data_IF_528894152815
#
_entry.id   IF_528894152815
#
_cell.length_a   1.000
_cell.length_b   1.000
_cell.length_c   1.000
_cell.angle_alpha   90.00
_cell.angle_beta   90.00
_cell.angle_gamma   90.00
#
_symmetry.space_group_name_H-M   'P 1'
#
loop_
_entity.id
_entity.type
_entity.pdbx_description
1 polymer ?
#
# COMPACT_ATOMS: atom_id res chain seq x y z
N UNK A 1 -2.64 23.10 6.52
CA UNK A 1 -1.61 23.14 7.04
C UNK A 1 -0.56 21.97 5.93
N UNK A 2 -1.27 21.50 5.39
CA UNK A 2 -0.30 20.61 4.35
C UNK A 2 0.15 21.77 2.86
N UNK A 3 -0.48 23.27 2.82
CA UNK A 3 -0.12 24.18 1.47
C UNK A 3 1.43 24.37 2.09
N UNK A 4 2.06 24.68 3.24
CA UNK A 4 3.55 24.66 3.59
C UNK A 4 4.58 23.76 3.74
N UNK A 5 4.43 22.44 2.44
CA UNK A 5 5.45 21.56 2.15
C UNK A 5 5.75 22.06 0.92
N UNK A 6 7.14 22.11 0.96
CA UNK A 6 7.64 21.42 -0.58
C UNK A 6 7.13 20.28 -1.45
N UNK A 7 7.10 20.49 -2.85
CA UNK A 7 6.64 19.28 -3.69
C UNK A 7 7.41 18.34 -3.58
N UNK A 8 8.72 18.30 -3.56
CA UNK A 8 9.58 17.21 -2.65
C UNK A 8 9.16 16.53 -1.54
N UNK A 9 8.89 17.23 -0.31
CA UNK A 9 8.09 16.78 0.74
C UNK A 9 7.02 16.50 0.52
N UNK A 10 6.13 17.00 -0.22
CA UNK A 10 4.42 16.53 -0.32
C UNK A 10 4.83 15.15 -1.09
N UNK A 11 5.33 14.77 -2.16
CA UNK A 11 5.43 13.35 -2.70
C UNK A 11 6.31 12.32 -2.12
N UNK A 12 6.75 12.57 -1.42
CA UNK A 12 7.56 11.73 -0.45
C UNK A 12 6.63 11.26 0.96
N UNK A 13 5.84 12.26 1.11
CA UNK A 13 4.77 11.83 2.59
C UNK A 13 4.09 10.91 1.70
N UNK A 14 3.52 11.33 0.66
CA UNK A 14 2.28 10.79 -0.32
C UNK A 14 2.99 9.11 -0.20
N UNK A 15 3.71 9.39 -1.22
CA UNK A 15 3.98 8.03 -1.36
C UNK A 15 5.22 6.90 -0.37
N UNK A 16 5.35 7.41 0.72
CA UNK A 16 6.03 7.03 2.05
C UNK A 16 4.84 6.86 2.74
N UNK A 17 3.50 7.06 2.67
CA UNK A 17 2.28 6.91 3.83
C UNK A 17 1.75 5.43 2.67
N UNK A 18 1.61 5.70 1.17
CA UNK A 18 0.94 4.56 0.47
C UNK A 18 2.20 3.40 0.93
N UNK A 19 3.44 3.47 0.58
CA UNK A 19 4.48 2.01 1.17
C UNK A 19 4.32 1.08 2.49
N UNK A 20 4.44 2.52 3.68
CA UNK A 20 4.19 2.20 4.63
C UNK A 20 2.94 1.49 4.88
N UNK A 21 2.17 1.76 4.94
CA UNK A 21 0.55 0.78 4.40
C UNK A 21 0.49 -0.60 4.06
N UNK A 22 1.25 -0.47 3.04
CA UNK A 22 1.38 -1.67 2.19
C UNK A 22 2.31 -2.42 2.68
N UNK A 23 3.39 -1.68 3.49
CA UNK A 23 4.18 -2.92 4.05
C UNK A 23 4.13 -3.15 5.60
N UNK A 24 2.57 -2.48 6.31
CA UNK A 24 2.09 -3.08 7.61
C UNK A 24 1.09 -4.30 6.81
N UNK A 25 0.36 -3.90 5.64
CA UNK A 25 -0.79 -4.80 5.16
C UNK A 25 0.06 -6.38 5.24
N UNK A 26 1.21 -6.30 4.13
CA UNK A 26 2.15 -7.33 4.28
C UNK A 26 2.63 -7.98 5.22
N UNK A 27 2.76 -7.11 6.06
CA UNK A 27 3.37 -7.90 7.60
C UNK A 27 2.06 -8.81 8.36
N UNK A 28 1.20 -8.31 8.13
CA UNK A 28 -0.38 -8.87 9.03
C UNK A 28 -0.23 -10.51 7.94
N UNK A 29 -0.53 -9.57 6.47
CA UNK A 29 -0.38 -11.47 5.99
C UNK A 29 0.31 -12.03 6.09
N UNK A 30 1.50 -12.18 6.00
CA UNK A 30 2.55 -12.66 5.83
C UNK A 30 2.49 -13.67 7.34
N UNK A 31 2.51 -12.81 8.62
CA UNK A 31 1.77 -13.36 9.83
C UNK A 31 1.00 -14.62 10.28
N UNK A 32 0.04 -14.33 9.33
CA UNK A 32 -1.47 -14.78 9.43
C UNK A 32 -0.90 -16.42 8.93
N UNK A 33 -0.43 -16.20 7.81
CA UNK A 33 -0.03 -17.22 6.44
C UNK A 33 0.85 -18.56 7.31
N UNK A 34 1.88 -17.78 8.24
CA UNK A 34 2.77 -18.50 9.19
C UNK A 34 1.58 -19.63 10.20
N UNK A 35 0.87 -19.18 10.36
CA UNK A 35 0.00 -19.26 11.35
C UNK A 35 -1.01 -20.61 10.98
N UNK A 36 -1.34 -20.58 9.72
CA UNK A 36 -1.98 -21.31 9.00
C UNK A 36 -1.30 -22.33 8.27
N UNK A 37 -0.05 -22.16 7.71
CA UNK A 37 1.14 -23.04 7.40
C UNK A 37 1.31 -24.00 9.16
N UNK A 38 1.70 -23.44 10.05
CA UNK A 38 1.86 -24.59 11.21
C UNK A 38 0.55 -25.57 11.68
N UNK A 39 -1.02 -24.80 11.46
CA UNK A 39 -1.86 -26.11 11.49
C UNK A 39 -1.71 -26.70 10.58
N UNK A 40 -1.55 -26.77 9.32
CA UNK A 40 -1.55 -27.29 8.26
C UNK A 40 -0.81 -28.78 8.38
N UNK A 41 0.89 -28.04 8.83
CA UNK A 41 1.74 -29.04 9.21
C UNK A 41 1.11 -30.01 10.41
N UNK A 42 0.44 -29.64 11.48
CA UNK A 42 0.65 -30.23 12.14
C UNK A 42 -0.47 -31.24 11.97
N UNK A 43 -1.53 -30.80 11.51
CA UNK A 43 -2.73 -31.66 10.69
C UNK A 43 -1.84 -32.63 9.93
N UNK A 44 -1.19 -32.45 8.70
CA UNK A 44 -0.49 -33.00 7.85
C UNK A 44 0.87 -34.31 8.71
N UNK A 45 1.20 -34.52 9.52
CA UNK A 45 2.56 -34.59 9.87
C UNK A 45 1.92 -34.84 11.04
N UNK A 46 0.86 -34.59 11.99
CA UNK A 46 0.86 -35.52 13.71
C UNK A 46 -0.64 -36.52 13.28
N UNK A 47 -1.79 -35.51 13.34
CA UNK A 47 -2.72 -36.09 13.37
C UNK A 47 -3.39 -37.03 12.00
N UNK A 48 -3.26 -37.13 10.87
CA UNK A 48 -3.65 -37.63 9.68
C UNK A 48 -2.37 -39.52 10.00
N UNK A 49 -1.24 -38.71 10.22
CA UNK A 49 -0.38 -40.52 10.80
C UNK A 49 -0.93 -41.31 11.88
N UNK A 50 -1.37 -40.32 13.20
CA UNK A 50 -1.80 -40.80 14.25
C UNK A 50 -2.93 -42.02 14.35
N UNK A 51 -4.21 -40.97 13.23
CA UNK A 51 -5.22 -41.72 13.13
C UNK A 51 -4.83 -42.98 11.61
N UNK A 52 -4.51 -42.87 10.97
CA UNK A 52 -3.90 -44.23 10.05
C UNK A 52 -3.53 -45.32 10.64
N UNK A 53 -2.67 -44.59 11.50
CA UNK A 53 -1.66 -45.73 12.62
C UNK A 53 -1.98 -46.58 13.22
N UNK A 54 -3.67 -45.76 14.41
CA UNK A 54 -4.74 -46.29 14.71
C UNK A 54 -5.70 -47.59 14.01
N UNK A 55 -5.99 -47.09 12.70
CA UNK A 55 -6.81 -47.65 11.82
C UNK A 55 -6.25 -48.94 11.21
N UNK A 56 -4.95 -48.89 11.25
CA UNK A 56 -4.23 -50.13 10.57
C UNK A 56 -3.90 -50.89 11.83
N UNK A 57 -3.57 -50.91 13.18
CA UNK A 57 -3.57 -51.55 13.92
C UNK A 57 -5.12 -52.17 14.34
N UNK A 58 -6.21 -51.30 14.34
CA UNK A 58 -7.23 -51.93 14.61
C UNK A 58 -7.69 -52.99 13.69
N UNK A 59 -7.59 -52.65 12.18
CA UNK A 59 -7.93 -53.48 11.07
C UNK A 59 -6.97 -54.86 11.10
N UNK A 60 -6.02 -54.97 11.47
CA UNK A 60 -4.90 -56.17 11.74
C UNK A 60 -4.82 -56.83 12.87
N UNK A 61 -5.94 -55.90 13.90
CA UNK A 61 -6.23 -56.87 15.03
C UNK A 61 -7.50 -58.17 14.99
N UNK A 62 -8.02 -57.25 14.18
CA UNK A 62 -9.57 -57.73 13.57
C UNK A 62 -9.23 -58.88 12.33
N UNK A 63 -8.41 -59.11 11.60
CA UNK A 63 -7.63 -59.96 10.68
C UNK A 63 -7.51 -61.14 11.76
N UNK A 64 -6.09 -60.71 12.45
CA UNK A 64 -5.41 -61.24 13.39
C UNK A 64 -6.85 -62.82 14.18
N UNK A 65 -8.17 -62.17 14.50
CA UNK A 65 -8.99 -62.22 15.00
C UNK A 65 -9.88 -63.85 14.59
N UNK A 66 -9.75 -62.88 12.94
CA UNK A 66 -10.42 -64.06 11.94
C UNK A 66 -9.88 -65.34 11.73
N UNK A 67 -8.29 -65.11 11.42
CA UNK A 67 -7.52 -65.94 10.71
C UNK A 67 -7.48 -67.20 12.27
N UNK A 68 -6.81 -66.43 13.26
CA UNK A 68 -7.45 -67.68 14.56
C UNK A 68 -8.71 -68.82 14.77
N UNK A 69 -9.49 -67.68 14.55
CA UNK A 69 -10.91 -68.50 14.81
C UNK A 69 -11.12 -69.73 13.52
N UNK A 70 -10.77 -69.18 12.43
CA UNK A 70 -10.67 -69.84 11.64
C UNK A 70 -9.56 -71.34 11.63
N UNK A 71 -8.66 -70.93 12.04
CA UNK A 71 -7.74 -72.22 12.59
C UNK A 71 -8.04 -73.16 13.82
N UNK A 72 -9.02 -72.27 14.61
CA UNK A 72 -9.52 -73.04 15.94
C UNK A 72 -10.30 -74.12 15.23
N UNK A 73 -11.21 -73.42 14.03
CA UNK A 73 -12.38 -74.38 13.85
C UNK A 73 -11.37 -75.64 12.47
N UNK A 74 -11.33 -75.23 12.06
CA UNK A 74 -10.50 -75.93 10.88
C UNK A 74 -9.35 -76.92 11.28
N UNK A 75 -8.30 -76.92 12.39
CA UNK A 75 -7.28 -77.15 12.20
C UNK A 75 -5.83 -76.76 11.17
N UNK A 76 -6.61 -75.98 10.05
CA UNK A 76 -5.55 -75.93 9.11
C UNK A 76 -4.68 -75.07 9.17
N UNK A 77 -2.95 -75.66 9.26
CA UNK A 77 -2.07 -74.69 9.61
C UNK A 77 -1.75 -73.12 8.76
N UNK A 78 -2.21 -73.39 7.40
CA UNK A 78 -2.37 -72.05 6.79
C UNK A 78 -2.93 -71.00 7.45
N UNK A 79 -3.98 -71.27 8.48
CA UNK A 79 -4.54 -70.21 8.88
C UNK A 79 -3.53 -69.69 10.61
N UNK A 80 -3.02 -70.16 10.69
CA UNK A 80 -2.12 -70.13 11.85
C UNK A 80 -0.81 -69.58 11.61
N UNK A 81 -0.43 -69.99 10.20
CA UNK A 81 1.21 -69.24 9.38
C UNK A 81 0.26 -67.80 8.77
N UNK A 82 -1.12 -67.17 9.12
CA UNK A 82 -1.65 -66.40 8.36
C UNK A 82 -2.12 -65.19 9.21
N UNK A 83 -2.07 -65.97 10.71
CA UNK A 83 -2.26 -65.56 12.33
C UNK A 83 -0.86 -64.89 12.30
N UNK A 84 0.12 -65.82 12.33
CA UNK A 84 1.97 -65.25 13.01
C UNK A 84 2.06 -64.21 11.92
N UNK A 85 1.70 -63.91 10.73
CA UNK A 85 2.67 -62.80 9.90
C UNK A 85 1.61 -61.60 10.53
N UNK A 86 -0.05 -61.67 10.84
CA UNK A 86 -0.49 -60.47 11.17
C UNK A 86 -0.30 -60.25 12.43
N UNK A 87 -0.08 -61.24 13.49
CA UNK A 87 0.83 -60.58 14.90
C UNK A 87 2.14 -60.29 14.59
N UNK A 88 3.35 -60.41 14.25
CA UNK A 88 4.10 -59.80 13.62
C UNK A 88 3.91 -58.40 13.04
N UNK A 89 3.00 -58.29 12.08
CA UNK A 89 2.10 -56.91 11.53
C UNK A 89 1.58 -56.00 12.75
N UNK A 90 1.42 -56.66 13.53
CA UNK A 90 0.66 -55.79 14.51
C UNK A 90 1.52 -55.26 15.41
N UNK A 91 2.90 -56.27 15.87
CA UNK A 91 3.98 -55.55 16.32
C UNK A 91 4.52 -54.25 15.95
N UNK A 92 5.05 -54.67 14.52
CA UNK A 92 5.53 -53.40 13.95
C UNK A 92 3.70 -51.63 13.57
N UNK A 93 2.76 -52.34 13.85
CA UNK A 93 1.68 -51.08 13.69
C UNK A 93 1.91 -50.46 15.09
N UNK A 94 1.85 -51.15 16.24
CA UNK A 94 1.70 -50.83 17.17
C UNK A 94 3.41 -49.51 17.89
N UNK A 95 4.38 -50.13 17.59
CA UNK A 95 5.19 -48.97 17.25
C UNK A 95 5.50 -47.74 16.99
N UNK A 96 5.28 -48.00 15.42
CA UNK A 96 4.28 -47.22 14.35
C UNK A 96 3.16 -45.86 15.40
N UNK A 97 2.44 -46.53 15.85
CA UNK A 97 1.19 -45.74 16.91
C UNK A 97 2.44 -45.19 17.93
N UNK A 98 2.96 -45.80 18.64
CA UNK A 98 3.77 -45.13 19.61
C UNK A 98 4.51 -43.91 19.49
N UNK A 99 5.52 -44.37 18.26
CA UNK A 99 6.68 -43.42 17.31
C UNK A 99 5.50 -41.75 17.46
N UNK A 100 4.28 -42.00 16.68
CA UNK A 100 3.33 -40.65 16.52
C UNK A 100 3.03 -40.37 17.51
N UNK A 101 2.90 -40.95 18.75
CA UNK A 101 1.77 -40.30 20.17
C UNK A 101 2.99 -39.90 20.69
N UNK A 102 3.01 -38.18 21.19
CA UNK A 102 3.91 -37.69 21.50
C UNK A 102 3.30 -37.17 22.65
N UNK A 103 1.94 -36.79 23.03
CA UNK A 103 1.22 -36.67 24.56
C UNK A 103 1.29 -37.64 25.53
N UNK A 104 1.63 -36.68 26.87
CA UNK A 104 2.13 -37.74 28.04
C UNK A 104 0.69 -38.75 27.90
N UNK A 105 -0.55 -38.51 28.05
CA UNK A 105 -1.95 -39.07 28.36
C UNK A 105 -2.33 -40.74 27.18
N UNK A 106 -1.66 -39.92 26.01
CA UNK A 106 -1.64 -41.18 24.44
C UNK A 106 -0.53 -41.85 25.07
N UNK A 107 0.48 -41.40 25.41
CA UNK A 107 2.04 -42.42 25.76
C UNK A 107 1.20 -43.80 26.70
N UNK A 108 0.50 -43.29 28.10
CA UNK A 108 -0.35 -43.87 28.91
C UNK A 108 -1.07 -44.96 28.21
N UNK A 109 -2.10 -44.77 26.88
CA UNK A 109 -3.01 -45.03 26.27
C UNK A 109 -2.11 -46.14 25.39
N UNK A 110 -1.39 -46.10 24.63
CA UNK A 110 -0.37 -46.74 24.09
C UNK A 110 0.41 -48.33 25.00
N UNK A 111 1.09 -47.64 26.05
CA UNK A 111 1.13 -48.49 27.13
C UNK A 111 0.08 -49.03 27.64
N UNK A 112 -1.30 -49.01 27.67
CA UNK A 112 -2.27 -49.61 28.22
C UNK A 112 -2.55 -51.15 26.83
N UNK A 113 -2.30 -50.27 25.47
CA UNK A 113 -2.74 -51.43 24.57
C UNK A 113 -1.48 -52.10 24.09
N UNK A 114 -0.31 -51.78 24.02
CA UNK A 114 0.89 -52.73 24.25
C UNK A 114 0.53 -53.55 25.64
N UNK A 115 0.44 -53.16 26.59
CA UNK A 115 0.03 -54.29 28.10
C UNK A 115 -0.49 -54.97 27.40
N UNK A 116 -1.77 -55.06 26.82
CA UNK A 116 -3.46 -56.04 26.54
C UNK A 116 -2.85 -56.68 25.79
N UNK A 117 -2.00 -56.08 24.36
CA UNK A 117 -1.95 -57.33 23.33
C UNK A 117 -0.38 -57.86 23.71
N UNK A 118 0.15 -57.93 25.03
CA UNK A 118 1.22 -58.72 25.19
C UNK A 118 0.38 -59.97 26.16
N UNK A 119 -0.77 -59.54 26.31
CA UNK A 119 -2.23 -60.83 27.19
C UNK A 119 -2.43 -61.16 26.45
N UNK A 120 -2.76 -60.56 25.28
CA UNK A 120 -3.68 -61.13 24.44
C UNK A 120 -3.07 -62.45 23.28
N UNK A 121 -1.38 -62.14 23.34
CA UNK A 121 -0.74 -63.23 22.57
C UNK A 121 -0.50 -64.27 23.66
N UNK A 122 -0.47 -64.09 24.85
CA UNK A 122 0.05 -64.99 26.03
C UNK A 122 -1.15 -65.99 26.01
N UNK A 123 -2.15 -65.66 26.00
CA UNK A 123 -3.79 -66.46 25.80
C UNK A 123 -3.91 -67.28 24.60
N UNK A 124 -3.77 -66.00 23.50
CA UNK A 124 -3.48 -67.36 22.51
C UNK A 124 -2.90 -68.25 22.13
N UNK A 125 -1.51 -68.19 22.70
CA UNK A 125 -0.87 -69.10 22.55
C UNK A 125 -1.18 -70.44 23.29
N UNK A 126 -1.62 -70.04 24.60
CA UNK A 126 -2.63 -71.14 25.50
C UNK A 126 -3.83 -71.68 24.20
N UNK A 127 -4.34 -70.73 23.74
CA UNK A 127 -5.68 -71.29 23.49
C UNK A 127 -4.89 -72.30 21.68
N UNK A 128 -4.14 -71.92 20.88
CA UNK A 128 -3.37 -72.70 20.04
C UNK A 128 -2.76 -74.32 20.76
N UNK A 129 -2.62 -74.27 21.90
CA UNK A 129 -2.05 -75.20 22.35
C UNK A 129 -3.44 -76.22 22.00
N UNK A 130 -4.29 -76.35 22.86
CA UNK A 130 -5.76 -76.68 22.72
C UNK A 130 -6.09 -77.51 21.76
N UNK A 131 -5.71 -76.70 20.20
CA UNK A 131 -5.81 -77.09 18.95
C UNK A 131 -4.91 -78.41 18.45
N UNK A 132 -3.76 -77.87 19.51
CA UNK A 132 -2.29 -79.09 19.07
C UNK A 132 -2.79 -80.19 19.52
N UNK A 133 -3.48 -80.27 20.88
CA UNK A 133 -3.68 -81.18 21.63
C UNK A 133 -4.97 -82.32 20.97
N UNK A 134 -5.74 -81.42 19.58
CA UNK A 134 -7.05 -82.21 18.96
C UNK A 134 -8.08 -81.60 19.98
N UNK A 135 -8.01 -80.66 21.28
CA UNK A 135 -9.55 -79.97 21.63
C UNK A 135 -9.61 -78.92 21.00
N UNK A 136 -10.51 -78.67 20.16
CA UNK A 136 -10.92 -77.41 19.68
C UNK A 136 -11.91 -76.99 20.53
N UNK A 137 -12.48 -77.63 20.68
CA UNK A 137 -14.05 -76.68 21.51
C UNK A 137 -13.24 -76.05 22.94
N UNK A 138 -12.31 -76.63 23.64
CA UNK A 138 -11.26 -75.91 24.91
C UNK A 138 -10.58 -74.81 23.91
N UNK A 139 -10.09 -74.77 22.64
CA UNK A 139 -9.78 -73.40 22.54
C UNK A 139 -10.23 -72.53 22.00
N UNK A 140 -11.45 -72.65 21.48
CA UNK A 140 -12.86 -71.36 21.34
C UNK A 140 -13.40 -71.25 22.71
N UNK A 141 -13.50 -71.75 23.36
CA UNK A 141 -14.48 -71.11 24.87
C UNK A 141 -12.87 -70.70 25.94
N UNK A 142 -11.91 -70.86 25.88
CA UNK A 142 -10.42 -70.10 26.40
C UNK A 142 -10.39 -69.14 25.29
N UNK A 143 -10.32 -69.02 24.18
CA UNK A 143 -10.54 -67.76 23.37
C UNK A 143 -11.69 -66.51 23.72
N UNK A 144 -12.88 -67.00 23.83
CA UNK A 144 -13.92 -66.06 23.69
C UNK A 144 -14.28 -66.06 25.74
N UNK A 145 -13.47 -66.58 26.30
CA UNK A 145 -13.31 -65.91 28.34
C UNK A 145 -12.33 -65.29 28.13
N UNK A 146 -10.80 -65.47 28.06
CA UNK A 146 -9.62 -64.65 27.95
C UNK A 146 -9.02 -63.80 27.16
N UNK A 147 -9.46 -64.03 25.88
CA UNK A 147 -9.27 -62.68 24.51
C UNK A 147 -10.06 -62.21 24.14
N UNK A 148 -11.02 -62.20 24.38
CA UNK A 148 -12.24 -61.59 23.52
C UNK A 148 -12.36 -60.44 24.22
N UNK A 149 -12.61 -60.44 25.66
CA UNK A 149 -12.75 -59.06 26.65
C UNK A 149 -12.01 -58.03 26.41
N UNK A 150 -10.17 -58.67 26.19
CA UNK A 150 -9.28 -57.79 26.46
C UNK A 150 -8.99 -57.50 24.72
N UNK A 151 -9.56 -58.03 24.05
CA UNK A 151 -9.37 -57.65 22.52
C UNK A 151 -10.52 -56.20 22.42
N UNK A 152 -12.15 -56.53 22.92
CA UNK A 152 -13.11 -54.85 22.65
C UNK A 152 -11.86 -54.41 23.25
N UNK A 153 -11.41 -53.91 24.56
CA UNK A 153 -10.59 -53.24 25.07
C UNK A 153 -9.66 -52.01 24.25
N UNK A 154 -8.97 -53.34 23.81
CA UNK A 154 -7.76 -52.63 22.75
C UNK A 154 -8.73 -52.28 22.02
N UNK A 155 -9.55 -52.62 21.10
CA UNK A 155 -9.95 -52.16 19.96
C UNK A 155 -10.78 -51.18 20.16
N UNK A 156 -11.53 -50.50 21.62
CA UNK A 156 -12.05 -49.15 21.77
C UNK A 156 -11.73 -48.21 22.32
N UNK A 157 -10.31 -48.67 22.59
CA UNK A 157 -9.21 -47.60 22.77
C UNK A 157 -8.29 -46.97 21.41
N UNK A 158 -8.19 -47.35 20.37
CA UNK A 158 -7.78 -47.92 18.93
C UNK A 158 -8.84 -47.09 18.48
N UNK A 159 -9.84 -46.68 18.48
CA UNK A 159 -11.44 -46.04 18.35
C UNK A 159 -11.63 -44.76 18.80
N UNK A 160 -11.06 -45.08 19.82
CA UNK A 160 -11.15 -43.92 20.90
C UNK A 160 -10.17 -42.85 20.40
N UNK A 161 -8.74 -43.47 20.13
CA UNK A 161 -7.42 -42.49 19.91
C UNK A 161 -8.16 -42.17 18.18
N UNK A 162 -8.56 -42.35 17.08
CA UNK A 162 -8.86 -42.47 16.19
C UNK A 162 -10.20 -41.30 15.98
N UNK A 163 -11.19 -41.59 16.92
CA UNK A 163 -12.37 -40.29 17.21
C UNK A 163 -12.08 -39.31 17.89
N UNK A 164 -10.65 -39.24 18.16
CA UNK A 164 -10.31 -38.15 19.05
C UNK A 164 -9.47 -37.08 18.36
N UNK A 165 -8.70 -38.03 17.14
CA UNK A 165 -8.22 -37.32 16.03
C UNK A 165 -8.97 -36.75 15.00
N UNK A 166 -10.20 -37.16 14.39
CA UNK A 166 -10.95 -36.98 13.62
C UNK A 166 -11.68 -35.38 14.16
N UNK A 167 -12.02 -35.49 15.49
CA UNK A 167 -12.06 -34.50 16.35
C UNK A 167 -11.52 -33.33 16.21
N UNK A 168 -10.40 -33.21 16.53
CA UNK A 168 -9.20 -32.57 16.07
C UNK A 168 -9.19 -32.03 15.36
N UNK A 169 -8.84 -32.82 14.31
CA UNK A 169 -9.09 -32.38 12.72
C UNK A 169 -10.14 -31.53 12.37
N UNK A 170 -11.35 -31.50 12.56
CA UNK A 170 -12.51 -30.52 12.05
C UNK A 170 -12.65 -29.73 13.26
N UNK A 171 -11.97 -29.36 14.20
CA UNK A 171 -11.88 -28.09 15.01
C UNK A 171 -11.02 -27.50 13.98
N UNK A 172 -9.53 -28.17 14.01
CA UNK A 172 -8.86 -27.49 12.81
C UNK A 172 -8.71 -27.32 11.82
N UNK A 173 -10.10 -27.53 11.22
CA UNK A 173 -10.38 -27.51 9.93
C UNK A 173 -11.44 -26.13 9.90
N UNK A 174 -12.05 -26.54 11.20
CA UNK A 174 -12.84 -25.19 11.24
C UNK A 174 -12.37 -24.14 11.53
N UNK A 175 -10.82 -23.85 12.65
CA UNK A 175 -10.62 -22.53 12.71
C UNK A 175 -9.38 -22.12 11.57
N UNK A 176 -9.22 -23.23 10.61
CA UNK A 176 -8.57 -22.84 9.12
C UNK A 176 -9.94 -21.89 8.32
N UNK A 177 -10.75 -22.50 8.27
CA UNK A 177 -11.86 -21.64 7.49
C UNK A 177 -11.72 -20.20 8.29
N UNK A 178 -11.66 -19.85 9.50
CA UNK A 178 -12.28 -18.68 9.89
C UNK A 178 -10.96 -17.98 9.82
N UNK A 179 -9.85 -18.45 9.73
CA UNK A 179 -8.93 -17.81 9.55
C UNK A 179 -8.37 -17.74 8.48
N UNK A 180 -8.89 -18.10 7.60
CA UNK A 180 -9.05 -17.68 5.92
C UNK A 180 -9.86 -17.08 5.95
N UNK A 181 -10.98 -16.68 6.07
CA UNK A 181 -12.21 -15.66 6.28
C UNK A 181 -11.75 -14.64 6.80
N UNK A 182 -11.10 -14.90 8.11
CA UNK A 182 -10.54 -13.28 8.49
C UNK A 182 -9.45 -13.08 7.69
N UNK A 183 -8.75 -13.13 6.94
CA UNK A 183 -7.40 -12.93 5.81
C UNK A 183 -8.28 -12.84 4.50
N UNK A 184 -9.06 -13.40 4.32
CA UNK A 184 -9.43 -12.54 3.17
C UNK A 184 -10.48 -11.16 3.60
N UNK A 185 -11.21 -10.91 4.69
CA UNK A 185 -11.67 -9.69 5.31
C UNK A 185 -10.56 -8.61 4.79
N UNK A 186 -8.93 -8.75 5.59
CA UNK A 186 -8.53 -8.46 6.26
C UNK A 186 -7.70 -7.80 4.92
N UNK A 187 -7.54 -8.71 3.98
CA UNK A 187 -7.25 -8.46 2.55
C UNK A 187 -7.74 -7.21 2.02
N UNK A 188 -9.46 -7.72 1.79
CA UNK A 188 -10.30 -6.34 0.63
C UNK A 188 -9.92 -5.63 1.62
N UNK A 189 -9.98 -5.43 3.01
CA UNK A 189 -10.17 -4.26 4.00
C UNK A 189 -8.67 -3.21 3.27
N UNK A 190 -7.70 -3.77 3.90
CA UNK A 190 -6.42 -3.56 3.35
C UNK A 190 -6.42 -3.06 1.51
N UNK A 191 -7.02 -3.38 0.71
CA UNK A 191 -6.69 -2.90 -0.93
C UNK A 191 -8.01 -1.98 -0.96
N UNK A 192 -9.22 -2.10 -0.20
CA UNK A 192 -9.85 -0.61 0.28
C UNK A 192 -9.20 0.49 0.64
N UNK A 193 -8.78 0.41 2.10
CA UNK A 193 -7.57 1.41 2.21
C UNK A 193 -6.34 2.20 1.84
N UNK A 194 -6.10 1.22 1.17
CA UNK A 194 -4.69 1.63 0.22
C UNK A 194 -5.47 2.44 -1.24
N UNK A 195 -6.42 1.71 -2.20
CA UNK A 195 -7.26 2.38 -2.81
C UNK A 195 -7.60 3.95 -2.08
N UNK A 196 -8.07 3.83 -1.38
CA UNK A 196 -8.67 5.19 -0.58
C UNK A 196 -7.33 6.29 -0.62
N UNK A 197 -6.37 5.95 -0.23
CA UNK A 197 -5.14 6.82 0.48
C UNK A 197 -4.56 6.95 -1.38
N UNK A 198 -4.74 6.02 -2.01
CA UNK A 198 -4.16 6.12 -3.04
C UNK A 198 -5.07 7.31 -4.05
N UNK A 199 -6.39 7.51 -3.87
CA UNK A 199 -7.10 8.57 -4.56
C UNK A 199 -6.55 9.66 -3.92
N UNK A 200 -6.58 9.70 -2.57
CA UNK A 200 -6.68 10.82 -1.71
C UNK A 200 -5.38 11.27 -2.52
N UNK A 201 -4.38 10.76 -2.13
CA UNK A 201 -2.94 11.28 -2.98
C UNK A 201 -3.14 11.72 -4.26
N UNK A 202 -3.49 10.89 -4.91
CA UNK A 202 -3.82 11.57 -6.37
C UNK A 202 -5.00 12.59 -6.44
N UNK A 203 -5.91 12.92 -6.27
CA UNK A 203 -6.65 14.36 -5.83
C UNK A 203 -5.93 15.32 -5.28
N UNK A 204 -4.95 15.07 -3.96
CA UNK A 204 -4.11 16.18 -3.50
C UNK A 204 -2.99 16.68 -4.88
N UNK A 205 -2.26 15.54 -5.32
CA UNK A 205 -1.55 16.18 -6.19
C UNK A 205 -1.91 16.53 -7.22
N UNK A 206 -2.64 16.16 -7.93
CA UNK A 206 -3.05 17.44 -8.68
C UNK A 206 -4.03 18.64 -8.34
N UNK A 207 -4.76 18.69 -7.40
CA UNK A 207 -4.98 20.17 -6.95
C UNK A 207 -3.56 20.81 -6.67
N UNK A 208 -2.65 20.21 -5.70
CA UNK A 208 -1.41 21.22 -5.53
C UNK A 208 -0.39 21.18 -6.07
N UNK A 209 -0.20 20.64 -7.61
CA UNK A 209 0.87 20.50 -8.39
C UNK A 209 0.45 20.90 -9.62
N UNK A 210 -0.67 20.02 -10.33
CA UNK A 210 -0.89 20.01 -11.74
C UNK A 210 -1.46 21.22 -12.34
N UNK A 211 -2.41 21.70 -11.12
CA UNK A 211 -3.60 23.15 -11.25
C UNK A 211 -2.53 24.18 -11.78
N UNK A 212 -1.39 24.55 -10.50
CA UNK A 212 -0.60 25.42 -11.12
C UNK A 212 0.44 25.69 -11.60
N UNK A 213 0.95 24.39 -11.76
CA UNK A 213 1.75 23.95 -13.29
C UNK A 213 1.16 24.13 -14.17
N UNK A 214 -0.25 24.04 -14.63
CA UNK A 214 -0.70 24.11 -16.06
C UNK A 214 -0.50 25.68 -15.81
N UNK A 215 -1.71 27.02 -15.12
CA UNK A 215 -1.50 27.87 -15.39
C UNK A 215 -0.23 28.60 -15.64
N UNK A 216 0.65 28.10 -14.77
CA UNK A 216 1.81 28.78 -15.29
C UNK A 216 2.53 28.33 -16.21
N UNK A 217 1.99 27.59 -16.97
CA UNK A 217 2.60 27.08 -18.30
C UNK A 217 1.87 28.28 -19.47
N UNK A 218 0.49 27.96 -19.25
CA UNK A 218 -0.35 29.14 -19.81
C UNK A 218 -0.45 30.59 -19.63
N UNK A 219 0.26 30.70 -19.06
CA UNK A 219 0.74 32.29 -18.49
C UNK A 219 1.85 32.41 -19.39
N UNK A 220 2.85 31.56 -19.35
CA UNK A 220 3.94 31.84 -20.46
C UNK A 220 4.21 31.51 -21.58
N UNK A 221 3.31 30.60 -22.35
CA UNK A 221 2.75 30.44 -23.40
C UNK A 221 2.12 32.10 -24.06
N UNK A 222 0.67 32.67 -23.43
CA UNK A 222 0.31 33.82 -23.73
C UNK A 222 1.72 34.92 -23.44
N UNK A 223 2.58 35.20 -22.57
CA UNK A 223 3.45 35.57 -22.61
C UNK A 223 4.23 35.61 -23.89
N UNK A 224 4.32 34.31 -24.26
CA UNK A 224 5.44 34.33 -25.31
C UNK A 224 4.71 34.98 -26.81
N UNK A 225 3.37 35.00 -26.78
CA UNK A 225 2.60 35.61 -27.91
C UNK A 225 2.14 37.31 -27.71
N UNK A 226 2.93 37.72 -26.69
CA UNK A 226 2.67 39.58 -26.43
C UNK A 226 1.54 39.96 -25.45
N UNK A 227 1.09 38.58 -25.30
CA UNK A 227 0.05 38.79 -23.94
C UNK A 227 0.27 38.92 -22.51
N UNK A 228 0.68 39.70 -21.50
CA UNK A 228 0.82 40.18 -20.66
C UNK A 228 0.15 39.51 -19.34
N UNK A 229 -1.45 39.76 -19.93
CA UNK A 229 -2.20 40.23 -18.87
C UNK A 229 -2.50 38.59 -17.69
N UNK A 230 -2.21 37.34 -18.40
CA UNK A 230 -2.59 36.68 -17.85
C UNK A 230 -1.23 36.05 -16.82
N UNK A 231 -0.12 36.29 -17.13
CA UNK A 231 0.81 36.25 -16.41
C UNK A 231 1.25 37.42 -14.79
N UNK A 232 0.75 38.79 -15.36
CA UNK A 232 0.24 39.91 -14.23
C UNK A 232 -0.90 39.00 -13.64
N UNK A 233 -2.02 39.03 -13.73
CA UNK A 233 -2.91 38.02 -13.20
C UNK A 233 -2.40 37.37 -12.43
N UNK A 234 -1.65 35.97 -12.93
CA UNK A 234 -0.83 35.26 -11.88
C UNK A 234 -0.21 35.69 -11.06
N UNK A 235 0.74 36.38 -11.26
CA UNK A 235 1.27 36.78 -10.61
C UNK A 235 0.16 38.39 -8.68
N UNK A 236 -0.43 38.60 -9.29
CA UNK A 236 -1.09 39.21 -8.14
C UNK A 236 -1.89 38.39 -7.38
N UNK A 237 -2.26 37.37 -7.85
CA UNK A 237 -2.70 36.29 -6.73
C UNK A 237 -1.92 35.74 -6.49
N UNK A 238 -0.47 35.30 -6.70
CA UNK A 238 0.42 34.81 -5.99
C UNK A 238 1.45 35.81 -5.19
N UNK A 239 1.00 37.25 -5.08
CA UNK A 239 1.05 38.01 -4.01
C UNK A 239 0.14 38.22 -2.59
N UNK A 240 -0.87 38.37 -3.10
CA UNK A 240 -1.61 38.38 -1.87
C UNK A 240 -2.07 37.40 -1.55
N UNK A 241 -1.47 35.99 -1.44
CA UNK A 241 -1.19 34.62 -0.90
C UNK A 241 0.21 35.35 0.68
N UNK A 242 1.22 36.36 0.14
CA UNK A 242 2.12 36.60 1.38
C UNK A 242 1.91 37.21 2.56
N UNK A 243 0.31 37.35 2.70
CA UNK A 243 -0.16 37.70 4.19
C UNK A 243 0.82 36.43 5.49
N UNK A 244 0.93 35.61 4.79
CA UNK A 244 1.90 34.67 5.65
C UNK A 244 3.38 34.85 5.00
N UNK A 245 4.32 34.87 5.53
CA UNK A 245 5.57 35.09 5.13
C UNK A 245 6.20 33.56 4.82
N UNK A 246 6.76 34.16 3.23
CA UNK A 246 7.77 33.89 2.68
C UNK A 246 7.00 32.40 1.62
N UNK A 247 7.12 32.91 0.56
CA UNK A 247 6.55 32.05 -0.53
C UNK A 247 7.45 30.50 -0.21
N UNK A 248 6.62 29.46 -0.08
CA UNK A 248 7.52 28.09 0.58
C UNK A 248 7.58 26.87 -0.39
N UNK A 249 6.72 26.94 -1.76
CA UNK A 249 6.37 26.29 -2.98
C UNK A 249 6.92 26.47 -3.81
N UNK A 250 7.85 26.23 -4.73
CA UNK A 250 8.40 26.28 -5.88
C UNK A 250 8.04 27.21 -6.62
N UNK A 251 6.52 26.36 -6.96
CA UNK A 251 5.87 26.47 -8.09
C UNK A 251 5.24 28.42 -7.85
N UNK A 252 4.88 28.47 -6.73
CA UNK A 252 4.68 30.21 -5.97
C UNK A 252 5.66 30.98 -6.52
N UNK A 253 6.83 30.49 -6.19
CA UNK A 253 8.09 30.99 -6.71
C UNK A 253 8.31 31.43 -7.99
N UNK A 254 8.08 30.50 -8.96
CA UNK A 254 8.12 30.67 -10.30
C UNK A 254 6.97 31.62 -10.73
N UNK A 255 5.70 31.22 -10.22
CA UNK A 255 4.66 32.32 -10.99
C UNK A 255 4.74 33.59 -10.69
N UNK A 256 5.38 33.81 -9.41
CA UNK A 256 6.01 35.23 -8.80
C UNK A 256 7.12 35.91 -9.85
N UNK A 257 7.96 35.27 -10.70
CA UNK A 257 9.16 35.45 -11.48
C UNK A 257 8.52 35.46 -12.35
N UNK A 258 7.79 34.61 -13.23
CA UNK A 258 7.40 34.93 -14.65
C UNK A 258 6.54 36.32 -14.54
N UNK A 259 5.24 36.56 -13.66
CA UNK A 259 4.86 37.83 -13.36
C UNK A 259 5.65 39.09 -12.98
N UNK A 260 6.59 39.00 -12.15
CA UNK A 260 7.66 40.23 -12.84
C UNK A 260 8.21 40.21 -13.83
N UNK A 261 8.54 39.58 -14.63
CA UNK A 261 9.47 39.46 -15.63
C UNK A 261 8.16 40.13 -16.85
N UNK A 262 7.12 39.61 -17.02
CA UNK A 262 5.88 40.21 -17.48
C UNK A 262 5.65 41.47 -17.25
N UNK A 263 5.58 41.80 -16.27
CA UNK A 263 5.62 43.51 -15.50
C UNK A 263 7.08 44.34 -16.35
N UNK A 264 7.81 43.56 -16.33
CA UNK A 264 8.78 44.28 -16.64
C UNK A 264 8.69 44.56 -18.18
N UNK A 265 8.79 43.58 -19.13
CA UNK A 265 8.64 43.54 -20.38
C UNK A 265 7.62 44.32 -20.55
N UNK A 266 6.39 44.13 -20.32
CA UNK A 266 5.23 45.04 -20.67
C UNK A 266 5.49 46.45 -20.51
N UNK A 267 6.10 47.14 -19.54
CA UNK A 267 6.98 48.53 -18.93
C UNK A 267 7.54 48.76 -20.30
N UNK A 268 8.89 47.60 -20.59
CA UNK A 268 10.02 48.03 -21.79
C UNK A 268 8.73 47.91 -22.95
N UNK A 269 8.02 47.61 -23.14
CA UNK A 269 7.19 47.41 -24.90
C UNK A 269 6.88 48.73 -24.99
N UNK A 270 5.89 49.09 -23.52
CA UNK A 270 5.39 50.93 -23.85
C UNK A 270 5.87 51.27 -24.41
N UNK A 271 7.12 51.29 -23.45
CA UNK A 271 8.54 52.64 -23.56
C UNK A 271 9.20 52.81 -25.16
N UNK A 272 8.80 51.17 -25.80
CA UNK A 272 9.40 51.31 -27.00
C UNK A 272 7.95 51.53 -28.25
N UNK A 273 7.20 51.17 -27.75
CA UNK A 273 5.90 51.73 -28.57
C UNK A 273 6.05 53.26 -28.56
N UNK A 274 6.10 53.93 -27.39
CA UNK A 274 5.70 55.33 -27.38
C UNK A 274 7.52 56.07 -27.88
N UNK A 275 8.33 55.03 -27.53
CA UNK A 275 9.41 55.63 -28.17
C UNK A 275 8.99 55.63 -30.14
N UNK A 276 8.57 54.28 -30.88
CA UNK A 276 7.98 54.48 -32.12
C UNK A 276 7.19 55.28 -32.67
N UNK A 277 5.98 55.63 -31.89
CA UNK A 277 5.08 56.41 -31.67
C UNK A 277 5.85 58.23 -32.51
N UNK A 278 6.41 58.31 -30.85
CA UNK A 278 8.01 59.65 -31.15
C UNK A 278 8.43 59.88 -32.40
N UNK A 279 8.96 58.59 -32.42
CA UNK A 279 10.19 58.38 -33.67
C UNK A 279 9.12 59.05 -35.01
N UNK A 280 8.24 58.05 -35.27
CA UNK A 280 7.19 58.52 -36.71
C UNK A 280 6.86 60.04 -36.81
N UNK A 281 6.35 60.20 -35.28
CA UNK A 281 5.71 61.56 -35.34
C UNK A 281 6.53 62.77 -35.70
N UNK A 282 7.63 62.42 -35.40
CA UNK A 282 9.14 63.52 -35.36
C UNK A 282 9.72 63.22 -37.21
N UNK A 283 9.37 62.31 -37.38
CA UNK A 283 9.95 61.78 -39.48
C UNK A 283 8.83 62.35 -39.99
N UNK A 284 7.28 62.51 -39.57
CA UNK A 284 6.50 62.93 -40.72
C UNK A 284 6.86 64.48 -40.37
N UNK A 285 7.15 65.33 -39.87
CA UNK A 285 6.67 66.52 -39.61
C UNK A 285 8.18 67.59 -39.77
N UNK A 286 7.73 68.38 -40.68
CA UNK A 286 8.95 69.21 -40.90
C UNK A 286 8.87 70.69 -40.83
N UNK A 287 7.48 70.64 -39.46
CA UNK A 287 7.30 71.56 -38.78
C UNK A 287 7.60 72.15 -37.38
N UNK A 288 8.95 72.40 -37.03
CA UNK A 288 9.75 72.25 -35.83
C UNK A 288 8.38 72.73 -34.52
N UNK A 289 7.54 73.42 -34.79
CA UNK A 289 6.69 73.64 -33.61
C UNK A 289 5.56 72.67 -33.52
N UNK A 290 4.91 72.29 -34.92
CA UNK A 290 3.92 71.08 -34.50
C UNK A 290 4.78 69.93 -34.30
N UNK A 291 5.84 69.63 -34.54
CA UNK A 291 6.82 68.43 -34.14
C UNK A 291 6.66 67.98 -32.70
N UNK A 292 7.31 69.60 -31.57
CA UNK A 292 7.47 69.72 -30.52
C UNK A 292 6.48 69.55 -29.77
N UNK A 293 5.27 69.92 -30.39
CA UNK A 293 3.97 70.08 -29.76
C UNK A 293 3.58 68.80 -29.70
N UNK A 294 3.24 68.02 -30.58
CA UNK A 294 2.80 66.70 -31.12
C UNK A 294 3.64 65.68 -30.10
N UNK A 295 5.13 66.09 -29.85
CA UNK A 295 5.77 65.15 -28.88
C UNK A 295 5.94 65.38 -27.60
N UNK A 296 5.37 66.51 -27.24
CA UNK A 296 4.83 66.78 -25.91
C UNK A 296 3.92 66.07 -24.96
N UNK A 297 2.73 66.21 -26.00
CA UNK A 297 1.50 65.52 -26.01
C UNK A 297 1.69 63.84 -25.64
N UNK A 298 2.51 63.19 -26.59
CA UNK A 298 3.04 61.99 -26.66
C UNK A 298 3.55 61.78 -25.15
N UNK A 299 5.14 62.33 -25.14
CA UNK A 299 5.72 62.45 -23.82
C UNK A 299 4.60 62.41 -22.41
N UNK A 300 3.94 62.86 -22.47
CA UNK A 300 3.48 63.82 -20.91
C UNK A 300 1.84 62.77 -20.93
N UNK A 301 1.29 62.39 -22.17
CA UNK A 301 0.25 60.65 -21.49
C UNK A 301 1.02 59.33 -21.28
N UNK A 302 2.20 59.19 -21.85
CA UNK A 302 3.23 58.20 -22.24
C UNK A 302 4.23 58.03 -20.47
N UNK A 303 4.37 59.50 -19.99
CA UNK A 303 4.69 59.21 -18.66
C UNK A 303 3.57 59.56 -17.40
N UNK A 304 2.26 59.98 -17.97
CA UNK A 304 0.73 60.53 -17.54
C UNK A 304 0.79 61.53 -16.39
N UNK A 305 2.14 62.55 -17.17
CA UNK A 305 2.26 63.67 -16.75
C UNK A 305 0.74 64.67 -16.81
N UNK A 306 0.77 65.60 -15.88
CA UNK A 306 -0.81 66.40 -15.74
C UNK A 306 0.05 67.93 -16.22
N UNK A 307 1.31 68.40 -16.35
CA UNK A 307 1.86 69.16 -16.95
C UNK A 307 3.36 68.92 -17.24
N UNK A 308 3.52 69.36 -19.05
CA UNK A 308 4.69 69.41 -19.44
C UNK A 308 5.24 70.75 -20.54
N UNK A 309 6.44 70.62 -20.67
CA UNK A 309 6.63 72.25 -21.12
C UNK A 309 8.33 71.89 -22.05
N UNK A 310 8.02 71.99 -22.67
CA UNK A 310 9.63 72.25 -24.04
C UNK A 310 10.11 73.73 -24.49
N UNK A 311 11.26 74.10 -23.60
CA UNK A 311 11.93 75.07 -23.97
C UNK A 311 12.87 74.90 -25.38
N UNK A 312 12.74 76.27 -26.24
CA UNK A 312 14.04 76.14 -26.73
C UNK A 312 15.07 77.40 -26.46
N UNK A 313 16.60 76.99 -26.54
CA UNK A 313 17.01 78.09 -26.45
C UNK A 313 17.36 79.45 -27.95
N UNK A 314 16.79 80.54 -27.31
CA UNK A 314 17.09 81.78 -28.45
C UNK A 314 17.51 82.73 -27.90
N UNK A 315 19.14 82.45 -28.33
CA UNK A 315 20.10 83.36 -27.47
C UNK A 315 20.58 83.01 -26.62
N UNK A 316 20.21 83.95 -25.47
CA UNK A 316 20.52 83.67 -24.12
C UNK A 316 19.44 83.09 -23.16
N UNK A 317 18.52 82.92 -23.61
CA UNK A 317 17.19 82.98 -22.31
C UNK A 317 16.35 81.38 -23.06
N UNK A 318 16.09 80.45 -22.66
CA UNK A 318 15.11 79.81 -22.65
C UNK A 318 13.85 80.61 -22.59
N UNK A 319 12.99 79.63 -24.10
CA UNK A 319 12.12 80.49 -24.38
C UNK A 319 10.69 79.17 -24.24
N UNK A 320 9.44 79.14 -23.67
CA UNK A 320 8.72 78.04 -23.65
C UNK A 320 8.28 77.64 -25.46
N UNK A 321 8.75 76.98 -26.27
CA UNK A 321 7.80 76.98 -27.18
C UNK A 321 6.78 75.85 -27.15
N UNK A 322 6.42 74.96 -26.58
CA UNK A 322 5.00 74.21 -26.39
C UNK A 322 5.11 74.41 -24.89
N UNK A 323 3.65 73.45 -24.98
CA UNK A 323 3.43 73.56 -22.89
C UNK A 323 2.39 72.45 -23.45
N UNK A 324 1.82 71.64 -22.17
CA UNK A 324 0.78 70.70 -22.16
C UNK A 324 0.24 70.80 -20.51
N UNK A 325 -1.21 70.81 -20.99
CA UNK A 325 -2.11 70.96 -19.31
C UNK A 325 -1.43 72.47 -18.73
N UNK A 326 -0.89 73.20 -19.10
CA UNK A 326 -0.81 74.58 -18.95
C UNK A 326 -0.98 76.05 -19.54
N UNK A 327 -1.30 77.05 -18.95
CA UNK A 327 -1.18 78.29 -19.90
C UNK A 327 0.23 78.71 -20.25
N UNK A 328 0.71 79.24 -21.59
CA UNK A 328 1.79 79.50 -22.08
C UNK A 328 2.60 80.82 -21.47
N UNK A 329 1.47 81.60 -20.57
CA UNK A 329 1.98 82.50 -19.78
C UNK A 329 2.40 82.00 -18.52
N UNK A 330 2.07 80.74 -17.73
CA UNK A 330 2.43 80.48 -16.56
C UNK A 330 3.54 79.19 -16.65
N UNK A 331 3.81 78.83 -17.67
CA UNK A 331 4.48 78.27 -18.04
C UNK A 331 6.24 79.53 -18.19
N UNK A 332 5.95 80.60 -18.49
CA UNK A 332 7.23 81.28 -18.94
C UNK A 332 7.68 81.91 -17.40
N UNK A 333 7.03 82.12 -16.18
CA UNK A 333 7.01 82.26 -15.43
C UNK A 333 8.34 81.37 -14.84
N UNK A 334 7.41 80.26 -14.81
CA UNK A 334 8.22 79.09 -14.31
C UNK A 334 9.85 78.84 -15.32
N UNK A 335 10.22 79.58 -16.14
CA UNK A 335 11.44 79.19 -16.72
C UNK A 335 12.31 80.59 -16.31
N UNK A 336 11.38 81.41 -15.42
CA UNK A 336 12.32 82.84 -15.65
C UNK A 336 13.87 82.44 -14.65
N UNK A 337 15.36 83.23 -14.85
CA UNK A 337 16.00 82.35 -14.27
C UNK A 337 16.56 82.97 -13.12
N UNK A 338 16.08 82.01 -12.13
CA UNK A 338 16.74 81.76 -11.00
C UNK A 338 18.27 80.32 -11.66
N UNK A 339 18.93 80.61 -10.99
CA UNK A 339 20.27 79.20 -11.62
C UNK A 339 19.61 78.01 -11.19
N UNK A 340 19.64 77.24 -11.98
CA UNK A 340 20.10 75.99 -12.04
C UNK A 340 19.67 75.36 -11.06
N UNK A 341 18.24 74.40 -11.26
CA UNK A 341 18.26 73.09 -10.65
C UNK A 341 16.68 72.61 -11.79
N UNK A 342 16.43 72.14 -12.85
CA UNK A 342 15.23 71.21 -13.18
C UNK A 342 15.22 70.13 -12.14
N UNK A 343 14.30 70.64 -10.94
CA UNK A 343 13.63 69.37 -10.59
C UNK A 343 12.63 68.82 -11.49
N UNK A 344 13.33 67.28 -11.38
CA UNK A 344 12.03 65.57 -11.87
C UNK A 344 11.59 65.88 -10.89
N UNK A 345 10.52 65.70 -10.49
CA UNK A 345 9.46 65.19 -9.64
C UNK A 345 9.50 63.78 -10.15
#
# INVERSE_FOLDING_TARGET
>A
MFSRLTIKKQLILGFGLVTGVMFIATLILYNESERTRHTAEHILDQLNPQIKASHDLFTTLVNDRSELRLYFTTGNQQYLNAYNRSALKSKGDINTLRDRLSGYSQQIQVFNIESNLKKIRLEEARAIQYVQRGNRRAAIVHHAEYVDPVRLEVLRSLSDIAAIGHAQIELARDNFYTANHRMDQAAVMSCITVALIALMSIIFTVRSIARPSKAIMQAAESLSQGNYSPAITLHDLAADTRKFEIPRNELQLIALSVGQMAKKLYARERTLLAHRDLSTTCASSINVKELLNSALIQLADYSNSQIGIIYLFEGKKLVPVTVYGTEMQSAAEIASPTEGLVQQA
#
